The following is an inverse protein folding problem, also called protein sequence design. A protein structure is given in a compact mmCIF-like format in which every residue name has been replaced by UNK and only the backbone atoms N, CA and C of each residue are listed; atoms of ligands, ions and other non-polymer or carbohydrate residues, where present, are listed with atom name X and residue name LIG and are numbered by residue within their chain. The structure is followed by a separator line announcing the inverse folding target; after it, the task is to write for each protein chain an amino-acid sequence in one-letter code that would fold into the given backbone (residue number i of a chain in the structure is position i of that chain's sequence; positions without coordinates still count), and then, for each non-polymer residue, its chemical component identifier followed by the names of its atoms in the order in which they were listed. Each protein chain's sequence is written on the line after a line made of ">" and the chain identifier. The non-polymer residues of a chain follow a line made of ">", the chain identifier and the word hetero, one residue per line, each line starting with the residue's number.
data_IF_287878773907
#
_entry.id   IF_287878773907
#
_cell.length_a   1.000
_cell.length_b   1.000
_cell.length_c   1.000
_cell.angle_alpha   90.00
_cell.angle_beta   90.00
_cell.angle_gamma   90.00
#
_symmetry.space_group_name_H-M   'P 1'
#
loop_
_entity.id
_entity.type
_entity.pdbx_description
1 polymer ?
#
# COMPACT_ATOMS: atom_id res chain seq x y z
N UNK A 1 27.19 30.14 -10.02
CA UNK A 1 25.84 30.37 -10.44
C UNK A 1 25.43 29.20 -9.72
N UNK A 2 24.54 29.80 -9.04
CA UNK A 2 23.40 29.30 -8.23
C UNK A 2 22.66 27.64 -8.84
N UNK A 3 22.30 26.77 -7.77
CA UNK A 3 21.18 26.23 -7.04
C UNK A 3 21.00 24.91 -6.64
N UNK A 4 21.30 24.13 -5.39
CA UNK A 4 19.80 23.32 -4.79
C UNK A 4 19.64 21.96 -4.99
N UNK A 5 20.46 21.15 -4.44
CA UNK A 5 19.76 19.73 -4.01
C UNK A 5 18.74 19.77 -2.60
N UNK A 6 17.64 19.24 -2.64
CA UNK A 6 17.32 20.09 -1.94
C UNK A 6 16.87 18.43 -1.04
N UNK A 7 16.90 17.77 0.55
CA UNK A 7 16.99 16.95 1.14
C UNK A 7 15.79 17.61 1.92
N UNK A 8 14.99 16.63 2.46
CA UNK A 8 13.30 16.62 3.30
C UNK A 8 14.02 16.26 4.62
N UNK A 9 14.41 16.77 5.19
CA UNK A 9 14.20 16.82 7.09
C UNK A 9 13.17 17.13 7.27
N UNK A 10 12.26 16.28 8.13
CA UNK A 10 10.97 16.45 8.58
C UNK A 10 11.89 17.42 10.14
N UNK A 11 11.25 18.58 10.11
CA UNK A 11 12.11 19.62 11.57
C UNK A 11 10.35 19.57 12.33
N UNK A 12 10.72 18.63 13.47
CA UNK A 12 9.95 18.87 14.85
C UNK A 12 9.88 20.43 15.38
N UNK A 13 8.98 20.96 15.01
CA UNK A 13 8.36 22.45 15.47
C UNK A 13 8.30 22.50 17.19
N UNK A 14 9.70 22.80 17.92
CA UNK A 14 9.80 22.99 19.80
C UNK A 14 9.49 24.36 19.49
N UNK A 15 8.23 24.78 20.04
CA UNK A 15 8.15 25.80 20.67
C UNK A 15 8.72 25.88 22.11
N UNK A 16 9.97 26.40 22.19
CA UNK A 16 11.25 26.38 23.53
C UNK A 16 10.85 28.13 24.11
N UNK A 17 9.69 28.23 25.01
CA UNK A 17 9.78 29.51 25.73
C UNK A 17 11.22 29.81 27.06
N UNK A 18 11.75 30.64 26.46
CA UNK A 18 12.75 30.95 27.06
C UNK A 18 12.38 31.38 28.67
N UNK A 19 12.91 30.87 29.87
CA UNK A 19 13.10 31.65 31.00
C UNK A 19 14.26 31.69 31.83
N UNK A 20 15.28 32.52 31.60
CA UNK A 20 16.55 32.59 32.28
C UNK A 20 16.36 32.47 34.22
N UNK A 21 17.07 32.06 34.60
CA UNK A 21 17.28 32.73 36.00
C UNK A 21 18.72 32.19 36.10
N UNK A 22 19.54 33.39 36.54
CA UNK A 22 21.32 33.20 37.02
C UNK A 22 21.03 33.31 38.85
N UNK A 23 21.58 31.91 39.41
CA UNK A 23 21.74 32.37 40.72
C UNK A 23 22.94 31.38 40.96
N UNK A 24 24.01 32.27 41.06
CA UNK A 24 25.24 31.70 41.78
C UNK A 24 24.61 31.20 43.57
N UNK A 25 25.41 30.28 43.90
CA UNK A 25 26.14 30.44 45.17
C UNK A 25 26.34 28.61 45.84
N UNK A 26 27.21 28.62 46.77
CA UNK A 26 27.83 27.31 46.87
C UNK A 26 27.45 26.02 48.23
N UNK A 27 27.72 25.36 48.74
CA UNK A 27 28.24 24.20 48.55
C UNK A 27 27.05 22.94 49.74
N UNK A 28 27.39 22.00 49.34
CA UNK A 28 26.39 20.75 49.63
C UNK A 28 25.94 20.58 51.03
N UNK A 29 24.45 20.99 51.27
CA UNK A 29 23.57 20.19 52.04
C UNK A 29 23.23 19.16 51.27
N UNK A 30 23.19 17.83 51.97
CA UNK A 30 22.14 16.58 52.00
C UNK A 30 20.78 17.22 52.60
N UNK A 31 20.04 16.44 51.49
CA UNK A 31 18.35 15.65 51.96
C UNK A 31 17.60 15.49 51.16
N UNK A 32 17.23 14.61 50.71
CA UNK A 32 15.76 13.85 50.13
C UNK A 32 16.55 13.79 48.17
N UNK A 33 16.83 12.57 48.37
CA UNK A 33 16.68 11.49 47.37
C UNK A 33 14.85 11.82 47.26
N UNK A 34 14.06 12.24 46.21
CA UNK A 34 12.70 12.21 45.75
C UNK A 34 12.46 10.75 45.55
N UNK A 35 11.92 10.10 46.52
CA UNK A 35 10.88 8.48 46.28
C UNK A 35 10.16 9.37 45.26
N UNK A 36 10.49 9.49 43.54
CA UNK A 36 9.58 9.86 43.10
C UNK A 36 8.05 8.69 43.05
N UNK A 37 7.04 9.36 43.37
CA UNK A 37 5.98 8.82 43.82
C UNK A 37 5.60 7.49 42.42
N UNK A 38 6.05 6.27 42.47
CA UNK A 38 6.01 5.66 40.93
C UNK A 38 4.22 5.12 40.96
N UNK A 39 3.47 5.12 41.78
CA UNK A 39 2.33 5.03 41.57
C UNK A 39 1.37 6.22 41.20
N UNK A 40 1.52 7.76 41.38
CA UNK A 40 1.39 8.61 40.76
C UNK A 40 1.77 8.61 39.26
N UNK A 41 2.77 8.36 39.19
CA UNK A 41 3.61 8.27 37.53
C UNK A 41 2.77 7.30 36.75
N UNK A 42 2.57 6.18 37.55
CA UNK A 42 1.76 5.30 36.80
C UNK A 42 0.27 5.43 36.64
N UNK A 43 -0.20 6.34 37.36
CA UNK A 43 -1.67 7.34 37.14
C UNK A 43 -1.71 8.22 35.80
N UNK A 44 -0.71 8.75 35.71
CA UNK A 44 -0.56 9.90 34.87
C UNK A 44 -0.40 9.17 33.95
N UNK A 45 0.43 7.87 33.41
CA UNK A 45 0.37 7.43 32.63
C UNK A 45 -0.18 6.87 31.81
N UNK A 46 -1.31 6.07 32.52
CA UNK A 46 -3.04 5.55 32.45
C UNK A 46 -3.45 6.95 32.12
N UNK A 47 -3.86 8.02 32.56
CA UNK A 47 -4.20 8.86 31.96
C UNK A 47 -3.68 9.21 30.37
N UNK A 48 -2.68 9.36 30.57
CA UNK A 48 -2.25 10.01 29.31
C UNK A 48 -2.64 8.77 27.77
N UNK A 49 -2.54 7.29 28.38
CA UNK A 49 -2.90 6.66 27.21
C UNK A 49 -4.54 6.46 27.27
N UNK A 50 -5.20 7.00 28.19
CA UNK A 50 -6.76 6.96 27.85
C UNK A 50 -7.23 7.96 27.47
N UNK A 51 -6.66 9.38 27.07
CA UNK A 51 -6.24 10.46 26.27
C UNK A 51 -6.31 10.03 24.95
N UNK A 52 -5.67 9.66 25.20
CA UNK A 52 -4.85 9.33 23.56
C UNK A 52 -5.40 8.65 23.04
N UNK A 53 -5.91 7.28 23.56
CA UNK A 53 -6.65 6.63 22.69
C UNK A 53 -8.26 7.08 22.26
N UNK A 54 -8.48 8.03 23.28
CA UNK A 54 -9.93 8.40 22.94
C UNK A 54 -10.09 9.89 21.98
N UNK A 55 -8.82 10.93 21.62
CA UNK A 55 -8.60 11.54 21.09
C UNK A 55 -8.65 11.12 19.30
N UNK A 56 -7.72 9.66 19.41
CA UNK A 56 -7.32 8.64 18.42
C UNK A 56 -8.45 8.19 17.28
N UNK A 57 -9.58 8.20 18.36
CA UNK A 57 -10.16 7.36 18.29
C UNK A 57 -11.57 8.54 17.03
N UNK A 58 -11.49 9.30 18.20
CA UNK A 58 -12.25 10.62 17.21
C UNK A 58 -11.78 11.41 15.98
N UNK A 59 -10.35 11.53 15.86
CA UNK A 59 -9.91 11.27 14.45
C UNK A 59 -10.06 10.52 13.52
N UNK A 60 -9.72 9.07 14.29
CA UNK A 60 -10.15 8.11 12.99
C UNK A 60 -11.52 8.37 12.54
N UNK A 61 -12.68 8.12 13.36
CA UNK A 61 -13.86 8.90 12.70
C UNK A 61 -13.97 9.85 11.79
N UNK A 62 -13.58 10.88 12.77
CA UNK A 62 -13.78 12.41 11.38
C UNK A 62 -12.82 11.75 9.97
N UNK A 63 -12.17 11.24 10.15
CA UNK A 63 -11.63 10.80 8.97
C UNK A 63 -12.38 10.06 8.04
N UNK A 64 -13.21 8.64 8.56
CA UNK A 64 -13.68 7.46 8.33
C UNK A 64 -15.47 8.64 7.19
N UNK A 65 -15.76 9.91 8.19
CA UNK A 65 -16.68 10.62 7.86
C UNK A 65 -16.64 11.55 6.62
N UNK A 66 -14.95 11.95 6.75
CA UNK A 66 -14.49 12.76 5.57
C UNK A 66 -13.90 11.47 3.94
N UNK A 67 -14.48 10.27 4.47
CA UNK A 67 -14.36 8.86 3.40
C UNK A 67 -13.04 8.69 3.21
N UNK A 68 -12.02 9.47 3.97
CA UNK A 68 -10.74 8.81 3.92
C UNK A 68 -10.51 7.87 5.35
N UNK A 69 -11.14 6.21 4.56
CA UNK A 69 -11.33 5.47 5.22
C UNK A 69 -9.29 4.65 5.31
N UNK A 70 -8.61 4.73 4.83
CA UNK A 70 -7.23 4.56 4.86
C UNK A 70 -6.69 4.61 5.97
N UNK A 71 -6.60 6.60 6.21
CA UNK A 71 -6.04 7.66 7.59
C UNK A 71 -7.44 6.83 9.24
N UNK A 72 -8.31 6.83 8.32
CA UNK A 72 -9.46 6.22 9.81
C UNK A 72 -8.80 4.94 10.11
N UNK A 73 -8.61 3.89 9.37
CA UNK A 73 -7.78 2.38 9.44
C UNK A 73 -6.64 2.71 10.41
N UNK A 74 -5.33 3.15 9.51
CA UNK A 74 -4.08 4.16 10.58
C UNK A 74 -4.33 4.10 11.79
N UNK A 75 -5.00 5.06 11.84
CA UNK A 75 -5.27 5.52 13.39
C UNK A 75 -6.12 4.44 14.13
N UNK A 76 -6.45 3.73 14.17
CA UNK A 76 -7.54 2.69 14.61
C UNK A 76 -6.08 1.41 15.01
N UNK A 77 -5.45 1.72 13.70
CA UNK A 77 -3.95 0.14 13.99
C UNK A 77 -3.14 1.07 15.25
N UNK A 78 -3.25 1.93 15.43
CA UNK A 78 -2.12 2.70 16.34
C UNK A 78 -2.84 2.73 17.79
N UNK A 79 -4.17 2.73 17.50
CA UNK A 79 -4.65 2.23 19.44
C UNK A 79 -4.11 0.89 19.79
N UNK A 80 -4.51 0.28 18.34
CA UNK A 80 -4.37 -1.56 18.60
C UNK A 80 -3.40 -1.56 19.24
N UNK A 81 -1.94 -1.10 18.52
CA UNK A 81 -0.70 -0.97 18.57
C UNK A 81 -0.52 -0.78 20.24
N UNK A 82 -0.97 0.07 21.32
CA UNK A 82 -1.40 0.57 22.58
C UNK A 82 -1.92 -0.08 23.37
N UNK A 83 -2.96 -0.58 22.67
CA UNK A 83 -4.24 -1.24 23.81
C UNK A 83 -4.48 -2.61 22.62
N UNK A 84 -4.41 -3.68 22.86
CA UNK A 84 -4.87 -4.69 21.68
C UNK A 84 -5.57 -4.85 21.75
N UNK A 85 -6.70 -4.96 23.11
CA UNK A 85 -8.00 -5.23 22.95
C UNK A 85 -8.80 -4.17 23.76
N UNK A 86 -9.43 -2.97 22.76
CA UNK A 86 -9.91 -2.19 22.88
C UNK A 86 -11.26 -2.64 22.22
N UNK A 87 -12.52 -2.03 22.80
CA UNK A 87 -13.45 -3.24 22.23
C UNK A 87 -14.25 -1.91 20.92
N UNK A 88 -14.51 -2.74 20.13
CA UNK A 88 -15.07 -2.28 18.89
C UNK A 88 -14.05 -2.00 17.84
N UNK A 89 -12.87 -1.65 18.29
CA UNK A 89 -11.62 -1.37 17.26
C UNK A 89 -11.07 -2.01 16.48
N UNK A 90 -11.21 -3.43 16.44
CA UNK A 90 -11.19 -4.72 15.51
C UNK A 90 -12.13 -4.82 14.67
N UNK A 91 -13.25 -4.46 14.70
CA UNK A 91 -14.74 -4.40 13.97
C UNK A 91 -14.57 -3.43 13.06
N UNK A 92 -14.48 -2.15 13.75
CA UNK A 92 -14.32 -1.39 12.91
C UNK A 92 -13.49 -1.26 12.29
N UNK A 93 -12.15 -1.51 12.23
CA UNK A 93 -11.13 -1.99 10.88
C UNK A 93 -11.47 -2.89 9.91
N UNK A 94 -12.05 -3.76 10.48
CA UNK A 94 -12.72 -4.80 9.56
C UNK A 94 -14.08 -3.79 8.81
N UNK A 95 -14.46 -3.12 9.22
CA UNK A 95 -15.51 -2.39 8.33
C UNK A 95 -14.81 -1.71 7.27
N UNK A 96 -13.63 -0.76 7.67
CA UNK A 96 -13.20 -0.22 7.20
C UNK A 96 -12.26 -0.67 5.68
N UNK A 97 -12.16 -1.56 5.95
CA UNK A 97 -11.18 -2.79 5.09
C UNK A 97 -12.25 -3.00 4.47
N UNK A 98 -13.20 -3.26 4.54
CA UNK A 98 -14.57 -3.56 3.34
C UNK A 98 -15.16 -2.86 2.95
N UNK A 99 -15.06 -1.27 3.14
CA UNK A 99 -15.36 -0.30 2.85
C UNK A 99 -14.41 -0.28 1.86
N UNK A 100 -13.16 0.19 1.86
CA UNK A 100 -12.28 0.24 1.06
C UNK A 100 -12.08 -0.46 0.20
N UNK A 101 -12.48 -1.78 0.13
CA UNK A 101 -12.50 -2.73 -1.16
C UNK A 101 -13.22 -2.65 -1.72
N UNK A 102 -14.36 -1.79 -1.10
CA UNK A 102 -15.76 -1.80 -2.38
C UNK A 102 -15.75 -0.12 -3.24
N UNK A 103 -14.78 0.69 -1.91
CA UNK A 103 -15.06 2.05 -2.74
C UNK A 103 -14.46 2.41 -3.51
N UNK A 104 -13.27 1.84 -3.36
CA UNK A 104 -12.27 2.36 -4.50
C UNK A 104 -11.87 1.29 -5.13
N UNK A 105 -12.59 1.07 -6.41
CA UNK A 105 -12.48 0.50 -7.61
C UNK A 105 -12.99 1.02 -8.90
N UNK A 106 -11.86 0.66 -9.69
CA UNK A 106 -11.61 1.03 -11.17
C UNK A 106 -11.90 -0.14 -12.27
N UNK A 107 -12.79 0.50 -13.07
CA UNK A 107 -12.87 -0.24 -14.33
C UNK A 107 -12.11 -0.08 -15.25
N UNK A 108 -11.79 -0.90 -16.28
CA UNK A 108 -10.99 -0.56 -17.22
C UNK A 108 -10.68 -1.60 -18.60
N UNK A 109 -10.89 -1.67 -19.57
CA UNK A 109 -10.56 -2.59 -20.96
C UNK A 109 -9.22 -2.69 -20.78
N UNK A 110 -8.97 -4.19 -21.16
CA UNK A 110 -8.05 -4.27 -21.88
C UNK A 110 -7.86 -4.68 -23.21
N UNK A 111 -7.33 -4.23 -23.87
CA UNK A 111 -7.23 -4.13 -25.55
C UNK A 111 -6.35 -5.37 -25.59
N UNK A 112 -6.73 -6.56 -26.34
CA UNK A 112 -6.11 -8.03 -26.32
C UNK A 112 -4.86 -7.42 -27.74
N UNK A 113 -4.85 -6.82 -28.63
CA UNK A 113 -4.03 -6.45 -29.27
C UNK A 113 -2.96 -6.02 -29.08
N UNK A 114 -2.69 -5.59 -27.95
CA UNK A 114 -1.60 -4.96 -26.66
C UNK A 114 -1.50 -5.99 -26.39
N UNK A 115 -0.22 -6.92 -26.03
CA UNK A 115 0.36 -7.06 -24.81
C UNK A 115 0.28 -7.66 -23.49
N UNK A 116 0.37 -5.60 -23.29
CA UNK A 116 0.15 -4.96 -21.80
C UNK A 116 -0.48 -4.18 -22.14
N UNK A 117 -1.04 -4.11 -21.23
CA UNK A 117 -2.68 -2.30 -21.05
C UNK A 117 -1.77 -1.75 -20.60
N UNK A 118 -1.96 -0.22 -20.25
CA UNK A 118 -2.01 0.81 -19.20
C UNK A 118 -1.79 0.25 -17.88
N UNK A 119 -1.39 1.03 -17.01
CA UNK A 119 -0.87 0.42 -15.46
C UNK A 119 -2.23 1.12 -15.24
N UNK A 120 -2.48 -0.64 -14.23
CA UNK A 120 -3.74 -0.65 -13.45
C UNK A 120 -4.21 0.61 -12.51
N UNK A 121 -2.77 0.65 -11.84
CA UNK A 121 -2.24 1.45 -10.90
C UNK A 121 -1.16 1.26 -9.56
N UNK A 122 -0.98 2.53 -9.04
CA UNK A 122 0.24 2.09 -7.45
C UNK A 122 -0.85 1.28 -6.92
N UNK A 123 0.19 0.35 -6.53
CA UNK A 123 0.17 -0.63 -5.29
C UNK A 123 1.25 -0.49 -4.47
N UNK A 124 0.61 -0.43 -3.17
CA UNK A 124 1.55 -0.94 -1.90
C UNK A 124 2.38 -1.97 -1.27
N UNK A 125 3.17 -2.50 -0.73
CA UNK A 125 3.47 -3.20 0.04
C UNK A 125 2.23 -4.01 0.88
N UNK A 126 2.00 -5.35 1.05
CA UNK A 126 1.55 -5.81 2.02
C UNK A 126 0.02 -5.18 2.23
N UNK A 127 -0.12 -4.53 0.95
CA UNK A 127 -1.25 -4.15 1.13
C UNK A 127 -2.54 -4.45 0.02
N UNK A 128 -3.64 -5.38 0.26
CA UNK A 128 -4.51 -6.40 -1.05
C UNK A 128 -4.82 -5.33 -1.73
N UNK A 129 -5.37 -6.07 -2.92
CA UNK A 129 -6.29 -5.72 -4.44
C UNK A 129 -6.62 -6.96 -4.71
N UNK A 130 -7.76 -6.54 -4.98
CA UNK A 130 -8.88 -7.74 -5.91
C UNK A 130 -9.00 -7.16 -6.98
N UNK A 131 -9.21 -7.83 -8.19
CA UNK A 131 -9.16 -8.18 -9.66
C UNK A 131 -10.06 -9.01 -9.96
N UNK A 132 -11.07 -8.46 -11.03
CA UNK A 132 -11.80 -9.26 -11.67
C UNK A 132 -11.47 -8.60 -12.66
N UNK A 133 -12.14 -10.13 -13.76
CA UNK A 133 -11.65 -9.78 -15.28
C UNK A 133 -12.86 -10.68 -15.82
N UNK A 134 -13.66 -10.26 -16.92
CA UNK A 134 -14.52 -10.67 -17.75
C UNK A 134 -14.42 -10.59 -19.38
N UNK A 135 -15.03 -11.44 -19.86
CA UNK A 135 -15.19 -11.47 -21.51
C UNK A 135 -14.42 -12.50 -22.22
N UNK A 136 -14.47 -13.07 -23.69
CA UNK A 136 -13.96 -13.88 -24.14
C UNK A 136 -12.67 -12.68 -25.17
N UNK A 137 -12.15 -13.55 -26.02
CA UNK A 137 -11.18 -13.11 -26.67
C UNK A 137 -10.37 -14.28 -27.99
N UNK A 138 -10.11 -13.82 -29.07
CA UNK A 138 -10.07 -14.44 -30.06
C UNK A 138 -8.17 -14.98 -29.92
N UNK A 139 -7.87 -15.95 -29.65
CA UNK A 139 -6.50 -15.92 -29.60
C UNK A 139 -5.89 -16.90 -30.99
N UNK A 140 -5.16 -15.70 -31.72
CA UNK A 140 -4.37 -16.29 -32.96
C UNK A 140 -3.11 -16.13 -32.60
N UNK A 141 -2.20 -17.30 -33.41
CA UNK A 141 -0.93 -17.10 -33.11
C UNK A 141 -0.37 -17.72 -34.52
N UNK A 142 0.41 -17.16 -34.86
CA UNK A 142 0.99 -17.36 -36.35
C UNK A 142 2.98 -16.76 -35.93
N UNK A 143 3.59 -18.21 -35.45
CA UNK A 143 4.66 -18.30 -35.13
C UNK A 143 5.64 -19.43 -35.51
N UNK A 144 6.74 -19.50 -35.75
CA UNK A 144 7.75 -20.37 -36.08
C UNK A 144 8.24 -20.90 -34.68
N UNK A 145 8.22 -21.87 -34.95
CA UNK A 145 8.93 -22.65 -33.07
C UNK A 145 9.79 -23.89 -33.66
N UNK A 146 10.96 -24.24 -32.73
CA UNK A 146 11.36 -25.07 -33.08
C UNK A 146 11.37 -26.15 -32.37
N UNK A 147 12.22 -27.31 -31.96
CA UNK A 147 11.73 -28.77 -30.83
C UNK A 147 12.40 -28.44 -30.07
N UNK A 148 12.55 -27.00 -29.71
CA UNK A 148 12.46 -26.65 -27.70
C UNK A 148 11.15 -25.97 -27.57
N UNK A 149 10.37 -25.88 -28.89
CA UNK A 149 9.28 -24.93 -28.40
C UNK A 149 9.15 -23.13 -28.10
N UNK A 150 8.52 -22.74 -27.57
CA UNK A 150 8.59 -20.73 -27.43
C UNK A 150 9.10 -20.61 -26.13
N UNK A 151 9.98 -19.78 -26.49
CA UNK A 151 10.56 -19.04 -24.97
C UNK A 151 9.57 -18.47 -23.87
N UNK A 152 9.55 -18.78 -23.10
CA UNK A 152 9.27 -18.63 -21.53
C UNK A 152 10.10 -17.99 -20.43
N UNK A 153 10.96 -16.92 -20.84
CA UNK A 153 11.97 -16.48 -19.53
C UNK A 153 11.45 -14.97 -19.22
N UNK A 154 11.17 -14.60 -20.46
CA UNK A 154 10.88 -12.84 -19.76
C UNK A 154 9.24 -12.58 -19.96
N UNK A 155 8.51 -12.53 -19.14
CA UNK A 155 7.04 -12.26 -18.79
C UNK A 155 6.41 -11.01 -19.35
N UNK A 156 7.26 -10.05 -20.29
CA UNK A 156 6.90 -8.85 -20.49
C UNK A 156 7.25 -8.95 -22.34
N UNK A 157 7.79 -9.63 -22.37
CA UNK A 157 8.13 -9.90 -23.73
C UNK A 157 7.68 -11.55 -24.47
N UNK A 158 8.09 -12.00 -23.72
CA UNK A 158 7.38 -13.75 -24.07
C UNK A 158 6.63 -14.13 -22.92
N UNK A 159 6.30 -15.55 -22.98
CA UNK A 159 5.66 -16.43 -22.00
C UNK A 159 6.30 -15.97 -20.82
N UNK A 160 5.37 -15.61 -19.90
CA UNK A 160 6.03 -16.28 -18.44
C UNK A 160 5.35 -17.52 -17.70
N UNK A 161 7.06 -18.19 -17.65
CA UNK A 161 6.69 -19.18 -16.72
C UNK A 161 5.55 -19.43 -15.70
N UNK A 162 4.83 -20.53 -15.81
CA UNK A 162 3.92 -21.17 -14.77
C UNK A 162 2.89 -20.37 -15.04
N UNK A 163 2.58 -20.06 -16.09
CA UNK A 163 1.17 -19.20 -16.32
C UNK A 163 0.79 -19.66 -17.50
N UNK A 164 -0.44 -20.25 -18.13
CA UNK A 164 -1.17 -20.82 -19.13
C UNK A 164 -1.52 -19.53 -20.04
N UNK A 165 -0.87 -20.34 -21.46
CA UNK A 165 -0.78 -19.34 -22.55
C UNK A 165 -2.29 -18.75 -22.75
N UNK A 166 -2.59 -17.39 -23.27
CA UNK A 166 -3.42 -17.16 -22.98
C UNK A 166 -4.63 -16.46 -21.67
N UNK A 167 -3.86 -17.08 -20.87
CA UNK A 167 -4.21 -16.06 -19.90
C UNK A 167 -4.24 -15.04 -19.26
N UNK A 168 -5.27 -14.09 -18.18
CA UNK A 168 -4.82 -12.90 -17.70
C UNK A 168 -4.26 -13.10 -16.42
N UNK A 169 -2.51 -12.36 -16.63
CA UNK A 169 -2.16 -12.15 -15.60
C UNK A 169 -1.39 -10.85 -14.86
N UNK A 170 -0.81 -10.68 -13.81
CA UNK A 170 -0.64 -9.37 -13.01
C UNK A 170 0.90 -8.98 -13.13
N UNK A 171 1.60 -8.06 -12.70
CA UNK A 171 2.63 -8.15 -12.61
C UNK A 171 3.25 -6.96 -12.09
N UNK A 172 3.96 -6.37 -10.82
CA UNK A 172 4.43 -5.50 -9.91
C UNK A 172 5.46 -4.98 -10.65
N UNK A 173 5.78 -3.79 -11.11
CA UNK A 173 7.07 -3.15 -11.25
C UNK A 173 7.29 -2.58 -10.33
N UNK A 174 8.21 -2.69 -9.69
CA UNK A 174 8.77 -1.89 -8.51
C UNK A 174 10.64 -0.93 -9.24
N UNK A 175 10.69 -0.18 -7.78
CA UNK A 175 11.91 0.47 -8.63
C UNK A 175 13.32 -0.02 -7.38
N UNK A 176 14.22 -0.62 -7.83
CA UNK A 176 15.08 -0.79 -6.79
C UNK A 176 16.39 -0.11 -7.50
N UNK A 177 16.86 0.79 -6.87
CA UNK A 177 18.58 1.74 -6.66
C UNK A 177 17.87 2.44 -7.77
N UNK A 178 16.58 2.80 -8.58
CA UNK A 178 16.86 3.91 -9.70
C UNK A 178 16.47 3.07 -10.72
N UNK A 179 16.13 2.35 -10.73
CA UNK A 179 16.11 1.01 -11.69
C UNK A 179 14.92 0.40 -12.06
N UNK A 180 13.94 0.34 -13.17
CA UNK A 180 12.76 -0.41 -12.73
C UNK A 180 13.07 -2.45 -12.81
N UNK A 181 12.65 -2.65 -11.33
CA UNK A 181 11.82 -4.35 -11.82
C UNK A 181 11.08 -4.74 -11.84
N UNK A 182 11.48 -5.83 -12.41
CA UNK A 182 10.03 -6.70 -13.18
C UNK A 182 10.15 -7.70 -11.76
N UNK A 183 8.79 -7.72 -11.25
CA UNK A 183 8.48 -8.88 -9.82
C UNK A 183 8.06 -9.88 -10.98
N UNK A 184 7.80 -11.48 -10.05
CA UNK A 184 7.49 -12.41 -10.58
C UNK A 184 5.95 -12.01 -11.12
N UNK A 185 5.55 -12.78 -12.15
CA UNK A 185 4.01 -12.80 -12.34
C UNK A 185 2.82 -13.28 -12.20
N UNK A 186 2.24 -13.02 -11.47
CA UNK A 186 1.02 -13.86 -11.40
C UNK A 186 -0.68 -14.05 -12.11
N UNK A 187 -0.67 -15.26 -11.95
CA UNK A 187 -2.76 -15.48 -12.70
C UNK A 187 -3.40 -14.66 -11.95
N UNK A 188 -4.20 -14.23 -12.44
CA UNK A 188 -5.45 -13.60 -12.13
C UNK A 188 -6.68 -14.79 -12.85
N UNK A 189 -6.50 -14.87 -14.02
CA UNK A 189 -7.80 -15.34 -14.30
C UNK A 189 -9.13 -15.00 -14.26
N UNK A 190 -10.41 -15.27 -13.58
CA UNK A 190 -11.65 -14.60 -13.50
C UNK A 190 -11.66 -13.34 -12.62
N UNK A 191 -10.83 -13.61 -11.53
CA UNK A 191 -11.06 -13.37 -10.08
C UNK A 191 -9.16 -13.85 -9.50
N UNK A 192 -8.55 -12.74 -8.94
CA UNK A 192 -7.59 -12.84 -8.19
C UNK A 192 -7.89 -12.08 -6.79
N UNK A 193 -6.98 -12.09 -5.40
CA UNK A 193 -6.88 -11.56 -4.80
C UNK A 193 -5.43 -11.46 -4.72
N UNK A 194 -4.69 -10.16 -4.49
CA UNK A 194 -3.38 -10.18 -4.16
C UNK A 194 -2.86 -9.42 -3.51
N UNK A 195 -1.34 -9.59 -2.80
CA UNK A 195 -0.94 -8.53 -2.07
C UNK A 195 0.60 -8.39 -2.17
N UNK A 196 0.47 -7.49 -3.02
CA UNK A 196 2.45 -6.82 -3.84
C UNK A 196 3.46 -7.02 -1.94
N UNK A 197 4.22 -7.69 -2.75
CA UNK A 197 5.58 -8.01 -2.08
C UNK A 197 6.38 -6.16 -1.56
N UNK A 198 6.19 -6.13 -2.80
CA UNK A 198 6.99 -4.25 -2.98
C UNK A 198 6.15 -3.31 -3.43
N UNK A 199 6.67 -2.08 -3.36
CA UNK A 199 5.45 -1.26 -3.57
C UNK A 199 6.02 -0.77 -5.12
N UNK A 200 4.96 -0.54 -6.04
CA UNK A 200 5.14 -0.24 -7.67
C UNK A 200 3.87 -0.08 -8.48
N UNK A 201 4.48 -0.26 -9.33
CA UNK A 201 3.22 -0.13 -10.32
C UNK A 201 2.43 -1.70 -10.52
N UNK A 202 1.19 -1.66 -10.43
CA UNK A 202 0.71 -2.94 -10.84
C UNK A 202 0.49 -2.74 -12.60
N UNK A 203 0.91 -3.93 -13.22
CA UNK A 203 0.61 -3.54 -14.62
C UNK A 203 -0.26 -5.39 -14.92
N UNK A 204 -1.15 -4.98 -16.02
CA UNK A 204 -1.87 -6.33 -16.07
C UNK A 204 -1.68 -6.18 -17.70
N UNK A 205 -1.88 -7.88 -18.06
CA UNK A 205 -1.87 -8.19 -19.20
C UNK A 205 -2.26 -9.41 -20.17
N UNK A 206 -2.24 -9.97 -21.34
CA UNK A 206 -2.24 -11.75 -21.63
C UNK A 206 -1.13 -12.23 -21.09
N UNK A 207 -0.94 -13.50 -21.26
CA UNK A 207 0.17 -14.02 -21.54
C UNK A 207 0.41 -14.79 -22.74
N UNK A 208 0.52 -14.09 -24.13
CA UNK A 208 0.69 -14.54 -25.00
C UNK A 208 1.75 -13.84 -25.77
N UNK A 209 2.75 -14.97 -26.78
CA UNK A 209 4.01 -14.92 -27.10
C UNK A 209 3.93 -13.86 -28.21
N UNK A 210 5.20 -13.39 -28.34
CA UNK A 210 5.46 -11.91 -29.47
C UNK A 210 4.95 -12.61 -30.72
N UNK A 211 4.82 -11.70 -31.27
CA UNK A 211 4.33 -11.72 -32.50
C UNK A 211 2.51 -12.15 -32.93
N UNK A 212 1.65 -12.44 -32.12
CA UNK A 212 0.21 -12.87 -31.20
C UNK A 212 -0.16 -11.76 -32.59
N UNK A 213 -1.49 -12.15 -33.45
CA UNK A 213 -2.76 -11.31 -33.96
C UNK A 213 -4.04 -11.73 -33.48
N UNK A 214 -3.80 -11.77 -32.04
CA UNK A 214 -5.22 -11.82 -31.14
C UNK A 214 -5.92 -10.84 -31.19
N UNK A 215 -7.57 -10.33 -31.12
CA UNK A 215 -7.93 -9.56 -31.09
C UNK A 215 -9.21 -9.74 -30.47
N UNK A 216 -9.78 -8.38 -29.26
CA UNK A 216 -11.05 -8.54 -28.35
C UNK A 216 -10.92 -7.69 -27.27
N UNK A 217 -12.00 -7.77 -26.43
CA UNK A 217 -11.32 -6.72 -25.22
C UNK A 217 -12.05 -7.67 -23.71
N UNK A 218 -10.99 -7.43 -22.82
CA UNK A 218 -11.09 -8.13 -21.86
C UNK A 218 -11.62 -6.72 -20.51
N UNK A 219 -12.70 -6.66 -19.91
CA UNK A 219 -13.32 -6.01 -18.69
C UNK A 219 -12.83 -6.38 -17.68
N UNK A 220 -11.84 -5.62 -16.89
CA UNK A 220 -10.94 -5.92 -15.87
C UNK A 220 -11.83 -4.48 -14.80
N UNK A 221 -12.11 -4.72 -13.42
CA UNK A 221 -12.80 -4.58 -12.69
C UNK A 221 -11.20 -4.97 -11.22
N UNK A 222 -10.71 -3.52 -10.85
CA UNK A 222 -9.73 -3.40 -9.82
C UNK A 222 -10.28 -2.69 -8.53
N UNK A 223 -9.72 -3.29 -7.29
CA UNK A 223 -10.30 -2.22 -6.15
C UNK A 223 -9.47 -2.99 -5.25
N UNK A 224 -10.08 -1.84 -3.81
CA UNK A 224 -8.71 -2.10 -2.82
C UNK A 224 -7.51 -1.11 -2.36
N UNK A 225 -6.72 -1.70 -2.18
CA UNK A 225 -5.53 -0.69 -1.88
C UNK A 225 -4.57 -0.21 -3.40
N UNK A 226 -5.57 0.32 -4.12
CA UNK A 226 -4.87 0.89 -5.54
C UNK A 226 -4.90 2.37 -6.03
N UNK A 227 -4.03 3.24 -5.97
CA UNK A 227 -4.36 4.40 -6.86
C UNK A 227 -3.64 4.61 -8.16
N UNK A 228 -5.20 4.88 -8.91
CA UNK A 228 -4.98 5.08 -9.58
C UNK A 228 -5.13 6.75 -10.02
N UNK A 229 -3.98 7.42 -10.33
CA UNK A 229 -3.61 8.79 -9.77
C UNK A 229 -4.97 9.02 -10.82
N UNK A 230 -5.59 10.43 -10.53
CA UNK A 230 -6.57 10.83 -10.90
C UNK A 230 -6.72 11.49 -12.56
N UNK A 231 -7.17 11.40 -13.25
CA UNK A 231 -7.10 11.99 -14.46
C UNK A 231 -7.78 13.34 -14.33
#
# INVERSE_FOLDING_TARGET
>A
MNIFRADWHVQLLFLGSALAVLLMSEPVAAQSAKKTNVKQLNVQADKLRDSFIRESAEIARKYSEAGDYEKSREMLEVIQSIQKDVPGVKAMITQLNEKLMSSNSSDFDIDVARNWSVPAGLVAKDKMVRIQAMGAYDFVIDVKSTVEGLPHTTAMKELADGIPTGALMGMVISQEKGKPKMGKPFLIGEKAEYTPKEDGVLMIGLNLPAGHKSTGKIKVRISGYINRGSK
#
